data_IF_514805020052
#
_entry.id   IF_514805020052
#
_cell.length_a   1.000
_cell.length_b   1.000
_cell.length_c   1.000
_cell.angle_alpha   90.00
_cell.angle_beta   90.00
_cell.angle_gamma   90.00
#
_symmetry.space_group_name_H-M   'P 1'
#
loop_
_entity.id
_entity.type
_entity.pdbx_description
1 polymer ?
#
# COMPACT_ATOMS: atom_id res chain seq x y z
N UNK A 1 27.70 8.50 18.35
CA UNK A 1 26.24 9.28 18.58
C UNK A 1 25.61 8.03 19.26
N UNK A 2 25.39 7.78 20.57
CA UNK A 2 24.95 6.65 20.96
C UNK A 2 23.18 7.05 20.89
N UNK A 3 22.37 6.93 20.27
CA UNK A 3 21.21 6.86 19.50
C UNK A 3 19.97 6.89 21.00
N UNK A 4 19.85 7.68 21.47
CA UNK A 4 18.48 7.97 22.85
C UNK A 4 17.43 7.62 22.68
N UNK A 5 17.18 6.56 21.66
CA UNK A 5 16.16 5.61 20.91
C UNK A 5 16.01 4.71 22.52
N UNK A 6 14.27 5.03 22.79
CA UNK A 6 13.83 4.19 23.79
C UNK A 6 12.78 2.82 22.76
N UNK A 7 12.90 1.75 23.27
CA UNK A 7 12.32 0.51 22.64
C UNK A 7 10.82 0.68 23.56
N UNK A 8 9.98 0.34 23.07
CA UNK A 8 8.39 0.16 23.28
C UNK A 8 7.82 -1.03 22.30
N UNK A 9 7.05 -1.34 22.65
CA UNK A 9 6.19 -2.07 22.06
C UNK A 9 4.75 -0.83 21.31
N UNK A 10 4.49 -1.62 20.32
CA UNK A 10 3.12 -1.07 19.45
C UNK A 10 2.18 -0.70 20.61
N UNK A 11 1.49 -1.52 20.97
CA UNK A 11 0.38 -1.36 22.40
C UNK A 11 1.05 -0.12 23.28
N UNK A 12 2.09 -0.01 23.66
CA UNK A 12 2.30 1.07 24.48
C UNK A 12 2.00 1.93 23.74
N UNK A 13 2.32 2.59 22.67
CA UNK A 13 2.55 3.76 22.00
C UNK A 13 0.73 4.26 21.32
N UNK A 14 0.02 2.94 21.81
CA UNK A 14 -1.48 2.85 21.16
C UNK A 14 -2.14 3.80 21.46
N UNK A 15 -3.39 4.44 21.38
CA UNK A 15 -4.33 4.93 22.06
C UNK A 15 -5.52 4.36 21.52
N UNK A 16 -5.65 3.51 20.60
CA UNK A 16 -6.91 3.11 20.13
C UNK A 16 -6.52 2.21 18.98
N UNK A 17 -7.25 0.69 18.45
CA UNK A 17 -7.06 -0.59 17.74
C UNK A 17 -8.09 -0.35 16.90
N UNK A 18 -8.77 -0.05 15.91
CA UNK A 18 -9.67 -0.55 15.14
C UNK A 18 -9.58 -1.91 14.38
N UNK A 19 -10.48 -2.49 14.79
CA UNK A 19 -10.48 -4.30 13.94
C UNK A 19 -11.67 -4.20 13.61
N UNK A 20 -12.17 -4.57 12.32
CA UNK A 20 -13.99 -4.85 12.26
C UNK A 20 -13.24 -5.53 11.07
N UNK A 21 -12.45 -7.15 11.22
CA UNK A 21 -12.38 -7.49 9.93
C UNK A 21 -13.45 -8.78 9.39
N UNK A 22 -14.43 -9.06 11.03
CA UNK A 22 -15.40 -10.09 10.74
C UNK A 22 -16.82 -9.45 10.03
N UNK A 23 -16.60 -8.54 9.99
CA UNK A 23 -17.75 -7.52 9.70
C UNK A 23 -17.97 -7.41 8.30
N UNK A 24 -19.39 -7.40 7.69
CA UNK A 24 -19.73 -7.74 6.27
C UNK A 24 -20.97 -7.07 6.72
N UNK A 25 -21.58 -6.36 5.63
CA UNK A 25 -23.14 -5.93 4.87
C UNK A 25 -24.21 -7.31 5.48
N UNK A 26 -24.15 -7.79 4.73
CA UNK A 26 -24.71 -9.45 5.40
C UNK A 26 -25.07 -9.96 6.73
N UNK A 27 -23.89 -9.80 7.34
CA UNK A 27 -24.04 -9.88 9.01
C UNK A 27 -24.37 -8.79 9.91
N UNK A 28 -24.83 -7.78 9.04
CA UNK A 28 -25.14 -6.11 10.05
C UNK A 28 -26.59 -5.84 9.25
N UNK A 29 -27.34 -6.98 8.56
CA UNK A 29 -28.43 -6.84 8.16
C UNK A 29 -28.75 -5.95 6.68
N UNK A 30 -27.75 -5.94 6.16
CA UNK A 30 -28.06 -5.20 4.47
C UNK A 30 -27.40 -6.17 3.48
N UNK A 31 -26.82 -4.61 2.57
CA UNK A 31 -25.82 -5.66 1.66
C UNK A 31 -25.03 -3.92 1.18
N UNK A 32 -24.31 -3.98 0.18
CA UNK A 32 -23.68 -3.41 -0.57
C UNK A 32 -24.46 -2.09 -1.59
N UNK A 33 -23.70 -0.78 -1.34
CA UNK A 33 -24.59 0.27 -2.18
C UNK A 33 -23.44 0.47 -3.22
N UNK A 34 -24.60 1.09 -4.37
CA UNK A 34 -23.39 1.92 -5.45
C UNK A 34 -22.23 2.74 -5.01
N UNK A 35 -23.15 3.67 -4.15
CA UNK A 35 -22.31 4.88 -3.93
C UNK A 35 -22.42 5.25 -2.55
N UNK A 36 -21.75 5.82 -1.59
CA UNK A 36 -21.43 6.40 -0.23
C UNK A 36 -19.98 6.13 0.28
N UNK A 37 -19.77 5.60 1.56
CA UNK A 37 -18.41 5.02 2.00
C UNK A 37 -17.91 4.42 1.41
N UNK A 38 -16.60 4.43 1.04
CA UNK A 38 -15.64 3.56 0.60
C UNK A 38 -15.01 2.53 1.68
N UNK A 39 -15.52 1.44 1.52
CA UNK A 39 -15.12 0.32 2.15
C UNK A 39 -13.52 -0.05 1.79
N UNK A 40 -12.67 -0.20 2.60
CA UNK A 40 -11.63 -0.66 2.03
C UNK A 40 -11.19 -2.01 2.53
N UNK A 41 -10.34 -2.79 1.51
CA UNK A 41 -10.11 -4.06 2.29
C UNK A 41 -8.66 -4.45 1.85
N UNK A 42 -7.91 -5.27 2.53
CA UNK A 42 -6.59 -5.67 3.00
C UNK A 42 -6.05 -5.54 1.19
N UNK A 43 -6.56 -5.70 0.34
CA UNK A 43 -6.70 -5.85 -1.50
C UNK A 43 -6.57 -4.75 -1.95
N UNK A 44 -6.98 -3.55 -1.34
CA UNK A 44 -7.01 -2.11 -1.53
C UNK A 44 -5.47 -1.35 -0.77
N UNK A 45 -4.82 -1.76 -0.23
CA UNK A 45 -3.56 -1.59 0.32
C UNK A 45 -2.65 -2.15 -0.05
N UNK A 46 -1.51 -1.20 -0.53
CA UNK A 46 0.07 -1.52 -0.20
C UNK A 46 0.89 -0.02 -0.13
N UNK A 47 1.90 -0.93 0.66
CA UNK A 47 2.12 0.40 1.37
C UNK A 47 2.84 1.48 0.67
N UNK A 48 2.60 3.15 1.25
CA UNK A 48 2.23 3.78 0.55
C UNK A 48 1.04 3.92 -0.10
N UNK A 49 0.24 3.15 -1.16
CA UNK A 49 -0.62 3.67 -1.82
C UNK A 49 -1.78 2.83 -1.32
N UNK A 50 -3.51 3.53 -1.74
CA UNK A 50 -4.26 3.01 -2.58
C UNK A 50 -4.68 1.89 -3.89
N UNK A 51 -4.70 1.02 -4.20
CA UNK A 51 -4.44 0.05 -5.28
C UNK A 51 -5.78 -0.20 -5.43
N UNK A 52 -5.77 -1.09 -6.64
CA UNK A 52 -7.40 -1.57 -7.34
C UNK A 52 -8.33 -0.60 -6.59
N UNK A 53 -9.22 0.50 -7.48
CA UNK A 53 -9.66 1.23 -6.98
C UNK A 53 -10.94 0.75 -7.33
N UNK A 54 -11.01 -0.16 -9.00
CA UNK A 54 -12.54 -0.56 -8.99
C UNK A 54 -12.70 -1.68 -8.40
N UNK A 55 -12.19 -2.38 -7.27
CA UNK A 55 -12.61 -3.32 -6.60
C UNK A 55 -12.92 -2.71 -5.50
N UNK A 56 -13.00 -1.08 -4.90
CA UNK A 56 -13.44 -0.83 -3.79
C UNK A 56 -15.39 -0.76 -3.76
N UNK A 57 -15.69 -1.39 -2.48
CA UNK A 57 -17.03 -1.27 -2.33
C UNK A 57 -17.49 -0.18 -1.49
N UNK A 58 -18.72 -0.19 -1.58
CA UNK A 58 -19.26 0.90 -0.99
C UNK A 58 -20.30 0.80 0.08
N UNK A 59 -20.92 1.62 1.23
CA UNK A 59 -21.92 1.42 2.25
C UNK A 59 -22.27 2.80 2.07
N UNK A 60 -23.82 2.67 2.48
CA UNK A 60 -24.93 4.03 2.95
C UNK A 60 -24.60 4.19 4.03
N UNK A 61 -25.32 5.51 4.42
CA UNK A 61 -25.03 6.03 5.84
C UNK A 61 -25.40 5.30 6.81
N UNK A 62 -26.67 4.63 6.81
CA UNK A 62 -26.97 3.43 7.84
C UNK A 62 -26.11 2.29 8.20
N UNK A 63 -25.85 1.47 7.22
CA UNK A 63 -24.50 0.92 6.89
C UNK A 63 -23.29 1.10 7.90
N UNK A 64 -23.28 2.46 7.30
CA UNK A 64 -21.71 3.07 8.08
C UNK A 64 -21.82 3.70 9.48
N UNK A 65 -23.00 3.68 9.50
CA UNK A 65 -23.38 3.70 11.46
C UNK A 65 -23.42 2.84 12.07
N UNK A 66 -23.78 1.75 11.35
CA UNK A 66 -23.73 0.81 12.36
C UNK A 66 -22.58 -0.40 12.06
N UNK A 67 -21.78 -0.13 11.58
CA UNK A 67 -20.22 -0.94 11.26
C UNK A 67 -19.25 0.14 11.67
N UNK A 68 -18.78 1.71 11.77
CA UNK A 68 -18.19 2.23 11.82
C UNK A 68 -18.50 2.47 13.15
N UNK A 69 -18.38 2.06 14.54
CA UNK A 69 -18.51 2.34 16.05
C UNK A 69 -17.32 3.65 16.21
N UNK A 70 -15.82 3.24 15.96
CA UNK A 70 -14.76 3.63 15.72
C UNK A 70 -14.50 4.21 14.24
N UNK A 71 -14.74 5.68 14.23
CA UNK A 71 -13.90 6.04 12.57
C UNK A 71 -12.78 6.28 12.40
N UNK A 72 -12.31 6.26 11.44
CA UNK A 72 -11.00 6.23 10.91
C UNK A 72 -10.47 7.71 11.26
N UNK A 73 -9.62 8.36 11.07
CA UNK A 73 -8.64 10.05 11.69
C UNK A 73 -7.96 10.15 10.92
N UNK A 74 -7.77 11.18 10.33
CA UNK A 74 -6.46 11.38 9.95
C UNK A 74 -5.64 11.60 10.54
N UNK A 75 -4.54 10.76 10.44
CA UNK A 75 -2.99 10.32 11.42
C UNK A 75 -3.11 8.63 11.70
N UNK A 76 -4.39 8.10 11.41
CA UNK A 76 -4.55 6.50 11.79
C UNK A 76 -3.88 6.04 11.00
N UNK A 77 -3.18 4.98 11.16
CA UNK A 77 -2.08 4.03 10.08
C UNK A 77 -2.85 2.48 9.82
N UNK A 78 -3.16 2.46 8.66
CA UNK A 78 -3.83 0.81 8.50
C UNK A 78 -2.96 -0.17 8.09
N UNK A 79 -3.33 -1.56 8.82
CA UNK A 79 -2.19 -2.38 8.45
C UNK A 79 -3.04 -3.52 7.87
N UNK A 80 -2.45 -4.12 6.87
CA UNK A 80 -3.13 -5.41 6.07
C UNK A 80 -2.70 -6.55 7.34
N UNK A 81 -3.82 -7.46 7.75
CA UNK A 81 -2.87 -8.86 8.34
C UNK A 81 -3.35 -10.13 7.75
N UNK A 82 -3.72 -10.09 6.51
CA UNK A 82 -3.04 -11.09 5.35
C UNK A 82 -3.52 -10.80 4.03
N UNK A 83 -2.97 -11.51 3.40
CA UNK A 83 -3.70 -11.54 1.45
C UNK A 83 -3.64 -9.99 0.94
N UNK A 84 -2.66 -8.84 0.79
CA UNK A 84 -1.48 -9.18 1.30
C UNK A 84 -0.79 -8.98 2.70
N UNK A 85 0.00 -9.65 3.17
CA UNK A 85 0.42 -9.34 4.49
C UNK A 85 1.40 -8.46 4.91
N UNK A 86 1.43 -7.57 5.98
CA UNK A 86 2.40 -6.49 6.52
C UNK A 86 1.90 -5.46 5.55
N UNK A 87 0.96 -5.07 4.92
CA UNK A 87 1.51 -3.74 4.12
C UNK A 87 0.72 -2.52 4.99
N UNK A 88 1.30 -1.59 4.52
CA UNK A 88 1.15 -0.27 5.70
C UNK A 88 0.68 1.25 5.23
N UNK A 89 -0.19 1.36 5.53
CA UNK A 89 -0.66 3.02 5.01
C UNK A 89 -1.29 4.28 6.18
N UNK A 90 -0.53 5.26 5.77
CA UNK A 90 -0.82 6.18 6.45
C UNK A 90 -1.71 7.03 6.08
N UNK A 91 -3.29 7.08 6.94
CA UNK A 91 -4.20 7.36 6.27
C UNK A 91 -4.02 9.05 6.33
N UNK A 92 -3.80 9.68 5.68
CA UNK A 92 -3.63 11.46 5.50
C UNK A 92 -5.16 12.43 5.21
N UNK A 93 -5.95 11.68 5.00
CA UNK A 93 -7.55 12.14 5.18
C UNK A 93 -8.54 12.12 6.03
N UNK A 94 -9.58 13.43 5.87
CA UNK A 94 -10.32 13.76 6.43
C UNK A 94 -11.82 12.81 6.19
N UNK A 95 -11.78 12.21 4.90
CA UNK A 95 -12.79 11.03 4.57
C UNK A 95 -12.91 10.22 5.62
N UNK A 96 -14.51 9.70 5.26
CA UNK A 96 -15.12 8.82 6.24
C UNK A 96 -14.91 7.60 5.57
N UNK A 97 -14.18 6.61 5.86
CA UNK A 97 -14.34 5.47 5.57
C UNK A 97 -14.84 3.75 6.50
N UNK A 98 -15.05 2.68 5.43
CA UNK A 98 -15.19 1.90 5.84
C UNK A 98 -14.00 0.82 5.94
N UNK A 99 -13.19 0.30 7.11
CA UNK A 99 -12.60 -0.60 6.92
C UNK A 99 -12.89 -2.24 7.44
N UNK A 100 -12.74 -2.97 6.00
CA UNK A 100 -13.29 -4.30 6.18
C UNK A 100 -12.63 -5.27 6.06
N UNK A 101 -12.75 -6.11 5.24
CA UNK A 101 -11.79 -7.78 5.85
C UNK A 101 -10.64 -6.87 5.93
N UNK A 102 -9.64 -7.80 6.80
CA UNK A 102 -8.03 -8.34 6.78
C UNK A 102 -7.66 -6.84 6.86
N UNK A 103 -8.37 -5.88 7.44
CA UNK A 103 -7.30 -4.61 7.85
C UNK A 103 -7.13 -4.45 9.62
N UNK A 104 -6.55 -4.14 9.74
CA UNK A 104 -6.21 -3.14 11.37
C UNK A 104 -6.14 -1.71 11.01
N UNK A 105 -6.84 -0.94 11.70
CA UNK A 105 -6.31 0.50 12.22
C UNK A 105 -5.65 1.34 13.72
N UNK A 106 -4.92 1.58 13.58
CA UNK A 106 -3.62 1.84 14.53
C UNK A 106 -3.62 3.22 15.08
N UNK A 107 -4.27 3.96 16.01
CA UNK A 107 -4.39 5.12 15.96
C UNK A 107 -3.07 5.19 17.28
N UNK A 108 -2.42 6.39 17.30
CA UNK A 108 -1.25 6.62 17.66
C UNK A 108 -1.63 7.64 19.03
N UNK A 109 -1.04 7.06 20.50
CA UNK A 109 -1.14 8.00 21.10
C UNK A 109 -0.63 9.67 21.22
N UNK A 110 -0.59 10.81 21.48
CA UNK A 110 -0.34 12.15 21.51
C UNK A 110 0.74 12.77 21.67
N UNK A 111 1.56 12.20 22.10
CA UNK A 111 2.38 11.81 22.53
C UNK A 111 3.90 11.19 21.52
N UNK A 112 3.60 10.89 20.73
CA UNK A 112 4.40 10.15 19.38
C UNK A 112 3.84 10.93 18.31
N UNK A 113 4.66 11.33 17.35
CA UNK A 113 4.30 11.78 16.28
C UNK A 113 3.98 10.47 15.22
N UNK A 114 2.68 10.12 14.81
CA UNK A 114 2.21 9.27 14.31
C UNK A 114 2.93 9.05 12.60
N UNK A 115 3.23 9.90 11.93
CA UNK A 115 4.05 10.13 10.40
C UNK A 115 5.25 9.59 10.76
N UNK A 116 5.92 9.49 11.68
CA UNK A 116 7.12 8.67 12.62
C UNK A 116 6.88 7.08 12.23
N UNK A 117 5.71 6.81 13.41
CA UNK A 117 5.56 5.71 13.70
C UNK A 117 5.52 4.91 12.25
N UNK A 118 4.74 5.90 11.34
CA UNK A 118 4.53 4.88 9.92
C UNK A 118 5.57 4.98 9.16
N UNK A 119 6.66 5.63 9.16
CA UNK A 119 7.82 5.57 8.82
C UNK A 119 8.79 4.15 9.10
N UNK A 120 8.58 4.39 10.55
CA UNK A 120 9.13 3.39 11.38
C UNK A 120 8.50 1.99 10.93
N UNK A 121 7.27 1.62 10.78
CA UNK A 121 6.54 0.34 10.42
C UNK A 121 6.75 0.04 9.00
N UNK A 122 7.02 0.78 8.12
CA UNK A 122 7.61 0.25 6.92
C UNK A 122 9.05 -0.03 6.64
N UNK A 123 9.75 0.00 7.87
CA UNK A 123 11.30 -0.20 7.78
C UNK A 123 11.65 -1.70 7.65
N UNK A 124 12.57 -2.32 7.26
CA UNK A 124 12.73 -4.09 7.42
C UNK A 124 12.93 -4.39 8.93
N UNK A 125 13.41 -3.67 9.85
CA UNK A 125 13.58 -4.03 11.31
C UNK A 125 11.99 -4.13 11.76
N UNK A 126 11.25 -3.75 11.46
CA UNK A 126 9.89 -3.64 12.04
C UNK A 126 8.70 -4.68 11.21
N UNK A 127 8.99 -4.84 9.73
CA UNK A 127 8.14 -5.75 8.86
C UNK A 127 8.84 -7.02 9.27
N UNK A 128 10.36 -7.34 9.83
CA UNK A 128 10.71 -8.72 10.46
C UNK A 128 10.15 -9.03 11.71
N UNK A 129 9.96 -7.51 12.35
CA UNK A 129 9.03 -7.98 14.07
C UNK A 129 7.22 -8.51 12.96
N UNK A 130 6.99 -8.23 12.36
CA UNK A 130 5.35 -8.47 11.97
C UNK A 130 5.50 -10.04 11.58
N UNK A 131 6.61 -10.22 10.68
CA UNK A 131 7.33 -11.94 10.15
C UNK A 131 7.10 -12.77 11.27
N UNK A 132 8.13 -12.24 12.00
CA UNK A 132 8.22 -13.05 13.18
C UNK A 132 7.14 -13.73 14.24
N UNK A 133 6.08 -12.47 14.18
CA UNK A 133 4.97 -13.33 14.56
C UNK A 133 4.02 -13.39 14.00
N UNK A 134 3.59 -13.74 12.91
CA UNK A 134 2.84 -14.05 11.85
C UNK A 134 2.76 -15.46 12.20
N UNK A 135 1.39 -16.26 11.74
CA UNK A 135 1.15 -17.37 11.67
C UNK A 135 0.65 -17.61 10.59
N UNK A 136 0.46 -18.80 10.21
CA UNK A 136 -0.17 -19.75 8.97
C UNK A 136 0.93 -20.67 8.05
N UNK A 137 0.71 -21.33 7.62
CA UNK A 137 1.29 -22.18 6.28
C UNK A 137 1.25 -21.64 5.20
N UNK A 138 -0.47 -21.76 4.67
CA UNK A 138 -0.76 -21.51 3.81
C UNK A 138 -1.04 -20.31 3.50
N UNK A 139 -2.09 -19.48 4.68
CA UNK A 139 -2.05 -17.85 4.67
C UNK A 139 -1.55 -17.09 5.80
N UNK A 140 -0.01 -16.46 5.41
CA UNK A 140 0.67 -15.78 6.63
C UNK A 140 -0.53 -14.42 7.29
N UNK A 141 -0.51 -14.43 8.03
CA UNK A 141 -1.58 -13.57 9.03
C UNK A 141 -1.19 -13.39 10.22
N UNK A 142 -1.93 -12.23 10.63
CA UNK A 142 -1.20 -11.68 12.18
C UNK A 142 -2.29 -11.23 13.04
N UNK A 143 -2.46 -11.46 14.55
CA UNK A 143 -3.43 -12.00 15.38
C UNK A 143 -3.37 -10.27 16.28
N UNK A 144 -3.91 -9.39 16.22
CA UNK A 144 -3.88 -8.20 16.80
C UNK A 144 -3.19 -8.12 18.24
N UNK A 145 -3.11 -8.68 19.01
CA UNK A 145 -2.38 -9.49 20.28
C UNK A 145 -0.72 -9.53 19.86
N UNK A 146 -0.71 -9.91 18.97
CA UNK A 146 0.63 -10.17 18.24
C UNK A 146 1.13 -9.01 17.19
N UNK A 147 0.49 -7.99 16.90
CA UNK A 147 0.94 -7.10 16.53
C UNK A 147 1.04 -5.68 17.63
N UNK A 148 0.42 -5.76 18.77
CA UNK A 148 0.36 -5.12 19.39
C UNK A 148 2.04 -5.11 20.71
N UNK A 149 2.50 -6.41 20.05
CA UNK A 149 3.72 -6.88 20.61
C UNK A 149 4.92 -6.81 20.03
N UNK A 150 4.48 -6.15 18.82
CA UNK A 150 5.39 -5.44 17.69
C UNK A 150 6.30 -4.40 18.28
N UNK A 151 7.98 -4.83 18.30
CA UNK A 151 8.97 -3.45 18.90
C UNK A 151 9.01 -2.40 18.27
N UNK A 152 9.05 -1.44 18.82
CA UNK A 152 9.28 0.22 18.01
C UNK A 152 10.08 0.73 18.66
N UNK A 153 11.09 1.25 17.91
CA UNK A 153 12.05 2.15 18.63
C UNK A 153 12.26 3.42 17.99
N UNK A 154 11.71 4.95 19.30
CA UNK A 154 11.97 6.00 19.19
C UNK A 154 12.65 6.89 19.87
N UNK A 155 12.77 8.08 19.34
CA UNK A 155 13.83 9.26 19.77
C UNK A 155 12.48 9.84 20.51
N UNK A 156 13.41 10.82 21.24
CA UNK A 156 12.65 12.27 21.47
C UNK A 156 10.91 12.47 20.39
N UNK A 157 10.24 12.96 21.04
CA UNK A 157 9.03 13.52 20.05
C UNK A 157 9.67 14.57 19.34
N UNK A 158 10.92 15.59 19.51
CA UNK A 158 10.86 16.74 18.36
C UNK A 158 12.04 15.59 17.28
N UNK A 159 12.82 15.08 17.52
CA UNK A 159 13.61 14.76 16.15
C UNK A 159 12.42 13.11 15.79
N UNK A 160 11.62 12.58 16.46
CA UNK A 160 10.28 12.23 15.26
C UNK A 160 10.01 13.02 14.69
N UNK A 161 9.23 14.30 15.26
CA UNK A 161 8.99 15.39 14.18
C UNK A 161 9.67 15.81 13.09
N UNK A 162 11.08 16.20 13.34
CA UNK A 162 11.96 16.28 12.59
C UNK A 162 11.79 15.07 11.01
N UNK A 163 12.28 13.91 11.88
CA UNK A 163 12.54 12.64 10.75
C UNK A 163 10.93 12.69 9.69
N UNK A 164 9.97 12.78 10.58
CA UNK A 164 8.67 12.99 9.68
C UNK A 164 8.48 13.70 8.41
N UNK A 165 9.19 14.70 8.64
CA UNK A 165 8.72 16.16 7.91
C UNK A 165 9.59 16.13 6.75
N UNK A 166 11.14 15.58 6.94
CA UNK A 166 12.08 15.12 5.76
C UNK A 166 11.51 14.04 5.06
N UNK A 167 11.21 13.16 5.93
CA UNK A 167 10.66 11.80 4.72
C UNK A 167 9.52 11.96 4.42
N UNK A 168 8.64 12.84 4.59
CA UNK A 168 7.37 13.45 4.16
C UNK A 168 7.30 14.39 3.07
N UNK A 169 8.21 15.58 2.97
CA UNK A 169 8.67 15.81 2.27
C UNK A 169 9.43 15.03 0.65
N UNK A 170 10.12 14.21 0.86
CA UNK A 170 10.66 13.23 0.21
C UNK A 170 9.04 12.55 -0.42
N UNK A 171 8.66 11.79 0.32
CA UNK A 171 6.69 11.10 -0.84
C UNK A 171 6.19 12.36 -1.55
N UNK A 172 6.06 13.25 -0.61
CA UNK A 172 5.39 14.75 -1.45
C UNK A 172 5.71 14.72 -2.92
N UNK A 173 7.34 14.64 -2.69
CA UNK A 173 7.88 14.82 -4.30
C UNK A 173 7.87 13.66 -5.21
N UNK A 174 7.54 12.34 -4.81
CA UNK A 174 7.92 11.06 -5.57
C UNK A 174 6.21 11.47 -6.04
N UNK A 175 4.85 11.41 -5.27
CA UNK A 175 3.53 11.42 -5.77
C UNK A 175 3.62 12.77 -7.05
N UNK A 176 4.26 13.94 -6.61
CA UNK A 176 4.25 15.27 -7.32
C UNK A 176 4.75 14.76 -8.68
N UNK A 177 5.79 13.98 -9.25
CA UNK A 177 6.46 13.35 -10.13
C UNK A 177 5.48 12.37 -10.65
N UNK A 178 4.67 11.75 -9.78
CA UNK A 178 4.12 10.38 -10.52
C UNK A 178 2.45 11.18 -11.67
N UNK A 179 2.13 12.09 -10.58
CA UNK A 179 1.41 13.01 -11.37
C UNK A 179 2.29 13.71 -12.50
N UNK A 180 3.05 14.53 -12.89
CA UNK A 180 4.00 14.56 -13.76
C UNK A 180 3.82 13.20 -15.06
N UNK A 181 4.41 12.46 -14.48
CA UNK A 181 4.37 11.17 -15.42
C UNK A 181 3.21 10.84 -16.32
N UNK A 182 2.13 11.04 -15.07
CA UNK A 182 0.94 10.82 -15.87
C UNK A 182 0.00 11.58 -16.47
N UNK A 183 0.36 12.96 -16.36
CA UNK A 183 0.26 13.78 -17.11
C UNK A 183 0.94 13.55 -18.47
N UNK A 184 2.03 13.61 -18.42
CA UNK A 184 3.48 13.40 -19.66
C UNK A 184 2.65 12.68 -20.42
N UNK A 185 2.41 11.28 -19.97
CA UNK A 185 1.97 10.24 -20.81
C UNK A 185 0.48 10.38 -21.37
N UNK A 186 -0.14 11.26 -21.07
CA UNK A 186 -1.67 11.79 -21.22
C UNK A 186 -1.42 12.28 -22.73
N UNK A 187 -0.44 13.18 -22.23
CA UNK A 187 -0.40 14.39 -23.58
C UNK A 187 0.62 14.19 -24.68
N UNK A 188 1.08 13.18 -24.24
CA UNK A 188 1.77 12.06 -25.30
C UNK A 188 0.68 11.08 -26.30
N UNK A 189 -0.09 10.68 -25.87
CA UNK A 189 -0.93 9.92 -26.22
C UNK A 189 -1.77 10.75 -27.25
N UNK A 190 -2.19 11.84 -26.37
CA UNK A 190 -3.13 12.59 -27.44
C UNK A 190 -2.33 13.54 -28.52
N UNK A 191 -1.05 14.00 -28.41
CA UNK A 191 -0.71 14.29 -29.25
C UNK A 191 -0.07 13.47 -30.52
N UNK A 192 -0.01 11.77 -29.75
CA UNK A 192 -0.17 10.78 -31.51
C UNK A 192 -1.19 10.40 -31.53
N UNK A 193 -2.49 10.33 -30.94
CA UNK A 193 -3.88 10.25 -31.70
C UNK A 193 -4.03 11.58 -32.71
N UNK A 194 -3.62 12.63 -32.18
CA UNK A 194 -4.08 13.70 -33.60
C UNK A 194 -3.05 13.87 -34.40
N UNK A 195 -1.70 13.15 -34.68
CA UNK A 195 -0.90 12.70 -35.81
C UNK A 195 -1.47 11.82 -36.67
N UNK A 196 -2.19 10.70 -36.17
CA UNK A 196 -2.28 9.20 -36.43
C UNK A 196 -4.05 9.49 -37.42
N UNK A 197 -4.54 10.76 -36.73
CA UNK A 197 -5.46 10.94 -37.20
C UNK A 197 -5.56 11.46 -38.92
N UNK A 198 -4.40 12.37 -38.92
CA UNK A 198 -4.12 13.26 -39.97
C UNK A 198 -2.96 12.02 -40.91
N UNK A 199 -3.16 10.55 -40.57
CA UNK A 199 -2.22 10.09 -41.75
C UNK A 199 -3.37 9.16 -42.53
N UNK A 200 -2.91 9.39 -43.40
CA UNK A 200 -3.59 8.94 -45.13
C UNK A 200 -2.87 7.71 -45.66
N UNK A 201 -1.53 7.32 -45.09
CA UNK A 201 -1.39 6.19 -45.70
C UNK A 201 -1.40 4.92 -44.88
N UNK A 202 -2.24 3.76 -44.88
CA UNK A 202 -1.91 2.81 -44.05
C UNK A 202 -0.80 1.89 -44.41
N UNK A 203 0.03 1.38 -43.75
CA UNK A 203 0.70 0.08 -44.25
C UNK A 203 0.97 -1.19 -43.16
N UNK A 204 0.69 -2.36 -43.83
CA UNK A 204 1.11 -3.49 -42.91
C UNK A 204 2.12 -3.46 -42.14
N UNK A 205 1.79 -3.77 -40.89
CA UNK A 205 2.87 -3.88 -39.85
C UNK A 205 4.09 -4.26 -40.20
N UNK A 206 4.33 -5.69 -40.50
CA UNK A 206 4.95 -6.02 -41.23
C UNK A 206 6.36 -5.27 -42.62
N UNK A 207 5.77 -4.85 -43.27
CA UNK A 207 6.17 -3.69 -43.69
C UNK A 207 7.43 -2.57 -43.29
N UNK A 208 6.94 -2.34 -42.19
CA UNK A 208 7.37 -1.02 -41.07
C UNK A 208 8.48 -1.68 -39.87
N UNK A 209 8.28 -3.05 -39.68
CA UNK A 209 9.16 -3.60 -38.43
C UNK A 209 9.75 -5.60 -39.07
N UNK A 210 10.78 -5.53 -38.30
CA UNK A 210 11.46 -6.96 -38.98
C UNK A 210 10.62 -7.34 -37.13
N UNK A 211 10.13 -9.19 -37.16
CA UNK A 211 9.71 -9.65 -35.80
C UNK A 211 11.13 -10.64 -35.84
N UNK A 212 11.63 -10.28 -34.82
CA UNK A 212 12.77 -11.27 -34.24
C UNK A 212 11.99 -12.26 -33.22
N UNK A 213 12.21 -13.77 -33.73
CA UNK A 213 11.60 -14.47 -32.13
C UNK A 213 13.04 -14.48 -31.25
N UNK A 214 12.75 -14.74 -30.18
CA UNK A 214 13.33 -15.05 -29.19
C UNK A 214 12.96 -16.58 -28.66
N UNK A 215 13.85 -16.63 -27.41
CA UNK A 215 14.20 -18.12 -27.40
C UNK A 215 14.70 -18.42 -26.39
N UNK A 216 14.25 -19.31 -25.13
CA UNK A 216 15.10 -19.32 -23.78
C UNK A 216 16.35 -20.13 -24.50
N UNK A 217 17.30 -20.01 -23.63
CA UNK A 217 18.73 -20.78 -23.82
C UNK A 217 18.51 -22.11 -23.18
N UNK A 218 19.05 -23.01 -23.28
CA UNK A 218 19.13 -24.40 -22.86
C UNK A 218 19.65 -23.85 -21.45
N UNK A 219 19.11 -24.74 -20.11
CA UNK A 219 19.21 -24.08 -18.76
C UNK A 219 20.19 -25.18 -18.64
N UNK A 220 20.58 -26.03 -19.26
CA UNK A 220 21.66 -27.09 -18.48
C UNK A 220 22.78 -26.55 -19.13
N UNK A 221 23.22 -25.48 -20.14
CA UNK A 221 24.21 -24.88 -20.37
C UNK A 221 24.58 -23.75 -19.46
N UNK A 222 25.67 -23.90 -18.35
CA UNK A 222 26.53 -23.03 -17.90
C UNK A 222 26.95 -22.09 -18.21
N UNK A 223 27.38 -22.21 -19.61
CA UNK A 223 28.25 -20.83 -20.44
C UNK A 223 27.30 -19.99 -20.93
N UNK A 224 26.05 -20.10 -21.08
CA UNK A 224 24.71 -19.14 -21.11
C UNK A 224 24.20 -18.36 -20.05
N UNK A 225 24.81 -18.70 -18.81
CA UNK A 225 24.34 -18.47 -17.91
C UNK A 225 25.58 -17.32 -16.62
N UNK A 226 25.07 -16.40 -16.07
CA UNK A 226 26.08 -15.80 -15.31
C UNK A 226 27.20 -14.73 -16.25
N UNK A 227 26.87 -14.31 -17.32
CA UNK A 227 27.17 -13.26 -18.73
C UNK A 227 26.98 -11.75 -17.88
N UNK A 228 27.22 -10.87 -18.64
CA UNK A 228 27.03 -9.66 -18.63
C UNK A 228 25.85 -8.62 -19.44
N UNK A 229 25.54 -10.08 -20.14
CA UNK A 229 24.14 -9.53 -20.94
C UNK A 229 23.00 -9.98 -20.26
N UNK A 230 22.35 -9.17 -19.47
CA UNK A 230 20.70 -9.40 -19.05
C UNK A 230 19.79 -10.47 -19.94
N UNK A 231 19.26 -11.29 -19.23
CA UNK A 231 18.10 -12.00 -20.22
C UNK A 231 16.79 -11.51 -19.54
N UNK A 232 16.24 -11.48 -20.05
CA UNK A 232 14.25 -11.28 -20.10
C UNK A 232 13.77 -12.06 -20.11
N UNK A 233 12.74 -12.16 -19.45
CA UNK A 233 11.27 -13.24 -19.94
C UNK A 233 10.00 -12.40 -19.76
N UNK A 234 8.59 -12.27 -20.34
CA UNK A 234 8.05 -11.49 -20.37
C UNK A 234 7.57 -11.33 -18.76
N UNK A 235 7.81 -11.79 -17.83
CA UNK A 235 7.39 -11.78 -16.35
C UNK A 235 8.86 -10.52 -15.11
N UNK A 236 9.34 -10.21 -16.74
CA UNK A 236 10.32 -9.05 -16.21
C UNK A 236 10.30 -7.45 -16.68
N UNK A 237 9.05 -7.69 -17.63
CA UNK A 237 8.59 -6.57 -17.66
C UNK A 237 7.67 -5.95 -17.26
#
# INVERSE_FOLDING_TARGET
MTSDWKEFTLGDITDLVIDYRGKTPKKLGGDWSKSGYRALSAKNIKTGRIVQPDTIRYVDEEMYQKWMKDEVKRGDILITSEAPFGQIFFWDSDEKIVLSQRLFCVRIKSEYDPRFIYYYMITPEFQGELDGRATGTTVVGLRQPELMKCKIRCPEIQNQKAIAEILSSIDAKILANDKINDNLQQQASALFDSFYKRAIVEVGFTEIIQILGGGTPKTGESSYWNGLIPFFTPKDV
#
